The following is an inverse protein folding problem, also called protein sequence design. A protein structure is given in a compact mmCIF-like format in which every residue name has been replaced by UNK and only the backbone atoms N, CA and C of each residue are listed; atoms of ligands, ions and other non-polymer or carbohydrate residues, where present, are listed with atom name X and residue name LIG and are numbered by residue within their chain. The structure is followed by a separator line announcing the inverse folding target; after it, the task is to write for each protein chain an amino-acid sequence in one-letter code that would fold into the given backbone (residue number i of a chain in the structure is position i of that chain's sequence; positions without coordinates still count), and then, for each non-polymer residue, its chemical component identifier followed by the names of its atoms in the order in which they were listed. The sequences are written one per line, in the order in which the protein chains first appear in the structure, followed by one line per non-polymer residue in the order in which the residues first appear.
data_IF_233167130251
#
_entry.id   IF_233167130251
#
_cell.length_a   1.000
_cell.length_b   1.000
_cell.length_c   1.000
_cell.angle_alpha   90.00
_cell.angle_beta   90.00
_cell.angle_gamma   90.00
#
_symmetry.space_group_name_H-M   'P 1'
#
loop_
_entity.id
_entity.type
_entity.pdbx_description
1 polymer ?
#
# COMPACT_ATOMS: atom_id res chain seq x y z
N UNK A 1 2.92 -3.68 -19.86
CA UNK A 1 3.72 -3.03 -20.86
C UNK A 1 4.27 -1.65 -20.20
N UNK A 2 5.70 -1.15 -19.91
CA UNK A 2 6.08 -0.34 -19.47
C UNK A 2 5.87 1.31 -20.17
N UNK A 3 5.13 1.38 -20.84
CA UNK A 3 4.45 2.75 -21.60
C UNK A 3 2.72 2.95 -20.90
N UNK A 4 3.05 4.22 -20.48
CA UNK A 4 1.45 4.08 -19.79
C UNK A 4 0.50 4.99 -20.54
N UNK A 5 1.13 5.34 -22.34
CA UNK A 5 0.46 6.31 -23.57
C UNK A 5 0.78 5.17 -24.83
N UNK A 6 -0.04 4.62 -25.19
CA UNK A 6 0.19 3.44 -26.32
C UNK A 6 -0.80 4.06 -27.73
N UNK A 7 0.00 3.94 -28.77
CA UNK A 7 -0.75 4.41 -30.28
C UNK A 7 -1.52 3.71 -30.85
N UNK A 8 -1.98 3.69 -31.37
CA UNK A 8 -3.16 2.97 -32.79
C UNK A 8 -1.98 2.37 -33.38
N UNK A 9 -0.89 2.84 -33.84
CA UNK A 9 -0.28 2.52 -34.53
C UNK A 9 1.07 1.66 -34.15
N UNK A 10 1.31 1.57 -32.58
CA UNK A 10 2.34 0.71 -32.23
C UNK A 10 1.35 -0.11 -31.72
N UNK A 11 -0.04 -0.48 -31.26
CA UNK A 11 -0.62 -2.18 -31.00
C UNK A 11 -1.18 -2.72 -32.62
N UNK A 12 -1.10 -2.14 -33.42
CA UNK A 12 -1.80 -2.25 -34.82
C UNK A 12 -0.70 -3.28 -34.72
N UNK A 13 0.75 -2.62 -34.72
CA UNK A 13 1.81 -3.11 -35.52
C UNK A 13 2.52 -4.75 -34.38
N UNK A 14 2.06 -4.11 -33.44
CA UNK A 14 2.26 -5.23 -32.28
C UNK A 14 0.98 -6.50 -32.28
N UNK A 15 0.01 -6.59 -32.88
CA UNK A 15 -1.21 -7.37 -32.70
C UNK A 15 -1.65 -7.83 -34.29
N UNK A 16 -0.93 -7.44 -35.09
CA UNK A 16 -1.37 -7.65 -36.40
C UNK A 16 -2.47 -7.29 -37.38
N UNK A 17 -3.36 -6.58 -36.45
CA UNK A 17 -4.55 -6.33 -36.50
C UNK A 17 -5.02 -4.82 -37.64
N UNK A 18 -6.28 -4.44 -37.68
CA UNK A 18 -6.47 -3.23 -38.61
C UNK A 18 -6.85 -2.47 -37.30
N UNK A 19 -6.36 -1.25 -37.75
CA UNK A 19 -6.91 -0.10 -37.11
C UNK A 19 -8.61 -0.12 -36.71
N UNK A 20 -9.37 -0.45 -37.29
CA UNK A 20 -10.73 -0.08 -37.02
C UNK A 20 -10.70 -1.16 -35.77
N UNK A 21 -10.42 -2.87 -35.97
CA UNK A 21 -10.28 -3.54 -35.02
C UNK A 21 -9.67 -2.85 -33.49
N UNK A 22 -8.39 -2.30 -33.18
CA UNK A 22 -7.88 -1.39 -32.72
C UNK A 22 -8.98 -0.27 -31.93
N UNK A 23 -9.43 0.49 -32.74
CA UNK A 23 -9.81 1.36 -32.67
C UNK A 23 -11.62 0.89 -31.70
N UNK A 24 -12.07 -0.35 -31.68
CA UNK A 24 -13.35 -0.78 -31.52
C UNK A 24 -12.55 -1.09 -30.06
N UNK A 25 -11.81 -2.20 -29.66
CA UNK A 25 -11.44 -2.71 -28.61
C UNK A 25 -10.94 -1.88 -27.70
N UNK A 26 -10.30 -0.49 -28.31
CA UNK A 26 -9.63 0.74 -27.40
C UNK A 26 -11.02 1.33 -26.26
N UNK A 27 -12.31 1.13 -27.66
CA UNK A 27 -13.43 1.72 -26.93
C UNK A 27 -14.33 1.19 -25.96
N UNK A 28 -14.04 -0.72 -26.37
CA UNK A 28 -15.02 -1.22 -25.26
C UNK A 28 -14.29 -1.07 -23.94
N UNK A 29 -12.99 -1.24 -23.79
CA UNK A 29 -11.91 -0.91 -22.66
C UNK A 29 -12.36 0.29 -22.11
N UNK A 30 -12.36 1.23 -22.65
CA UNK A 30 -12.86 2.81 -22.31
C UNK A 30 -14.53 2.44 -21.14
N UNK A 31 -15.19 1.89 -22.48
CA UNK A 31 -16.43 1.76 -21.67
C UNK A 31 -16.43 0.71 -20.75
N UNK A 32 -15.57 -0.18 -20.42
CA UNK A 32 -15.37 -1.00 -18.94
C UNK A 32 -14.45 -0.14 -18.03
N UNK A 33 -14.31 1.01 -18.45
CA UNK A 33 -13.43 2.05 -17.48
C UNK A 33 -11.61 1.38 -17.38
N UNK A 34 -11.61 0.63 -17.95
CA UNK A 34 -9.80 0.36 -17.75
C UNK A 34 -8.92 1.25 -18.84
N UNK A 35 -9.32 2.11 -19.79
CA UNK A 35 -8.62 2.81 -20.35
C UNK A 35 -8.81 4.53 -20.48
N UNK A 36 -8.29 5.75 -20.78
CA UNK A 36 -8.61 7.00 -21.60
C UNK A 36 -8.32 6.86 -22.97
N UNK A 37 -9.33 7.03 -23.74
CA UNK A 37 -8.59 7.43 -25.40
C UNK A 37 -8.72 8.47 -25.52
N UNK A 38 -7.11 8.81 -26.43
CA UNK A 38 -7.01 10.16 -26.72
C UNK A 38 -6.49 10.09 -28.04
N UNK A 39 -6.30 11.31 -28.89
CA UNK A 39 -6.06 11.16 -30.40
C UNK A 39 -5.11 10.55 -30.73
N UNK A 40 -5.73 9.28 -31.45
CA UNK A 40 -4.86 8.21 -32.03
C UNK A 40 -3.81 7.20 -31.01
N UNK A 41 -4.82 7.18 -29.75
CA UNK A 41 -4.26 6.19 -29.55
C UNK A 41 -5.14 6.04 -28.11
N UNK A 42 -4.54 5.28 -26.74
CA UNK A 42 -5.00 5.12 -25.72
C UNK A 42 -3.81 5.21 -24.69
N UNK A 43 -4.16 6.04 -22.84
CA UNK A 43 -3.55 5.55 -22.04
C UNK A 43 -4.41 4.97 -20.75
N UNK A 44 -3.64 4.45 -19.76
CA UNK A 44 -4.31 3.42 -18.82
C UNK A 44 -5.20 4.74 -18.26
N UNK A 45 -6.42 4.34 -17.87
CA UNK A 45 -7.10 5.34 -16.77
C UNK A 45 -6.28 5.25 -15.71
N UNK A 46 -5.72 6.49 -15.08
CA UNK A 46 -5.08 7.15 -13.49
C UNK A 46 -6.67 6.63 -12.91
N UNK A 47 -6.59 5.61 -12.33
CA UNK A 47 -7.92 5.77 -10.82
C UNK A 47 -8.10 6.78 -10.46
N UNK A 48 -9.23 7.86 -10.60
CA UNK A 48 -9.36 8.70 -9.46
C UNK A 48 -9.29 8.38 -7.86
N UNK A 49 -7.93 8.17 -7.84
CA UNK A 49 -7.39 7.76 -6.14
C UNK A 49 -7.39 8.69 -5.46
N UNK A 50 -8.11 9.90 -5.22
CA UNK A 50 -8.46 10.97 -4.67
C UNK A 50 -9.69 10.63 -3.63
N UNK A 51 -10.64 9.94 -3.90
CA UNK A 51 -11.78 9.27 -3.48
C UNK A 51 -11.07 8.41 -2.64
N UNK A 52 -10.97 8.20 -1.45
CA UNK A 52 -10.29 7.25 -0.81
C UNK A 52 -11.70 5.74 -0.16
N UNK A 53 -11.48 5.04 -0.46
CA UNK A 53 -12.39 4.06 -0.13
C UNK A 53 -11.59 3.75 1.10
N UNK A 54 -13.00 3.00 2.08
CA UNK A 54 -12.81 2.91 3.67
C UNK A 54 -12.20 1.38 3.53
N UNK A 55 -11.44 1.26 4.51
CA UNK A 55 -11.02 -0.26 5.12
C UNK A 55 -11.82 -1.44 4.43
N UNK A 56 -12.99 -1.33 5.39
CA UNK A 56 -14.17 -2.13 4.93
C UNK A 56 -14.00 -2.80 3.44
N UNK A 57 -14.21 -1.78 2.81
CA UNK A 57 -14.56 -1.78 1.41
C UNK A 57 -12.97 -2.27 0.95
N UNK A 58 -11.79 -1.93 0.88
CA UNK A 58 -10.61 -2.46 0.75
C UNK A 58 -10.31 -3.71 0.98
N UNK A 59 -10.97 -4.57 2.20
CA UNK A 59 -10.31 -5.64 3.00
C UNK A 59 -10.97 -6.60 1.99
N UNK A 60 -12.24 -6.36 1.28
CA UNK A 60 -12.92 -7.38 0.21
C UNK A 60 -11.95 -7.58 -1.31
N UNK A 61 -10.84 -7.14 -1.49
CA UNK A 61 -10.89 -6.88 -2.93
C UNK A 61 -9.49 -7.50 -2.42
N UNK A 62 -8.39 -7.90 -3.72
CA UNK A 62 -7.40 -8.70 -3.76
C UNK A 62 -7.14 -9.35 -2.55
N UNK A 63 -7.45 -10.45 -2.11
CA UNK A 63 -7.66 -11.09 -0.89
C UNK A 63 -6.23 -11.97 -1.05
N UNK A 64 -5.96 -12.92 -2.24
CA UNK A 64 -5.14 -13.47 -2.01
C UNK A 64 -3.59 -12.77 -2.37
N UNK A 65 -3.40 -12.30 -3.17
CA UNK A 65 -2.48 -11.12 -3.38
C UNK A 65 -2.34 -10.56 -1.87
N UNK A 66 -2.69 -10.33 -1.33
CA UNK A 66 -2.56 -9.39 0.29
C UNK A 66 -2.13 -10.55 1.37
N UNK A 67 -2.44 -11.61 1.04
CA UNK A 67 -1.88 -12.66 1.99
C UNK A 67 -1.11 -13.57 1.56
N UNK A 68 -0.19 -13.86 -0.22
CA UNK A 68 0.67 -13.62 -0.47
C UNK A 68 1.93 -12.59 -0.04
N UNK A 69 1.60 -11.22 -0.33
CA UNK A 69 2.26 -9.99 0.31
C UNK A 69 2.81 -10.58 1.77
N UNK A 70 1.12 -10.45 2.99
CA UNK A 70 1.55 -10.67 4.31
C UNK A 70 3.10 -11.44 4.55
N UNK A 71 2.46 -12.87 3.97
CA UNK A 71 3.09 -14.40 4.05
C UNK A 71 4.90 -13.89 4.07
N UNK A 72 5.23 -12.90 2.56
CA UNK A 72 6.78 -12.94 2.50
C UNK A 72 7.13 -11.73 3.35
N UNK A 73 6.06 -10.74 4.16
CA UNK A 73 6.47 -9.80 4.91
C UNK A 73 7.01 -10.36 6.05
N UNK A 74 6.05 -11.58 6.43
CA UNK A 74 6.19 -12.36 7.85
C UNK A 74 7.45 -13.05 8.06
N UNK A 75 7.77 -13.67 6.60
CA UNK A 75 8.99 -14.52 6.51
C UNK A 75 10.94 -13.15 6.39
N UNK A 76 10.31 -12.06 6.60
CA UNK A 76 11.76 -11.05 6.58
C UNK A 76 11.69 -10.90 8.69
N UNK A 77 10.76 -11.22 9.09
CA UNK A 77 10.59 -11.14 10.71
C UNK A 77 11.38 -12.03 11.60
N UNK A 78 12.83 -11.58 12.39
CA UNK A 78 13.01 -12.13 12.40
C UNK A 78 12.88 -12.31 14.17
N UNK A 79 13.23 -13.48 15.36
CA UNK A 79 13.46 -13.27 16.76
C UNK A 79 14.09 -12.27 17.29
N UNK A 80 13.44 -11.61 18.50
CA UNK A 80 13.92 -10.57 18.76
C UNK A 80 14.13 -8.92 18.16
N UNK A 81 13.42 -9.32 16.72
CA UNK A 81 12.95 -7.69 16.14
C UNK A 81 12.03 -6.88 16.94
N UNK A 82 11.61 -5.75 16.68
CA UNK A 82 11.31 -4.63 17.03
C UNK A 82 10.31 -4.26 15.84
N UNK A 83 8.81 -4.54 15.35
CA UNK A 83 8.83 -4.22 13.96
C UNK A 83 7.54 -3.03 14.06
N UNK A 84 7.34 -2.07 13.21
CA UNK A 84 6.13 -1.21 13.12
C UNK A 84 5.45 -1.92 12.02
N UNK A 85 3.83 -2.48 12.27
CA UNK A 85 2.95 -2.47 11.57
C UNK A 85 1.80 -1.74 11.19
N UNK A 86 2.05 -0.69 9.91
CA UNK A 86 1.49 0.18 9.69
C UNK A 86 -0.44 0.28 9.36
N UNK A 87 -1.36 0.76 9.33
CA UNK A 87 -2.51 0.53 8.99
C UNK A 87 -2.81 0.36 7.74
N UNK A 88 -3.18 -0.57 7.41
CA UNK A 88 -3.62 -1.14 5.88
C UNK A 88 -4.22 -2.62 5.79
N UNK A 89 -5.32 -3.07 5.13
CA UNK A 89 -5.80 -3.93 4.90
C UNK A 89 -4.54 -5.02 4.54
N UNK A 90 -3.93 -5.05 3.50
CA UNK A 90 -2.36 -5.59 3.48
C UNK A 90 -1.93 -6.01 4.41
N UNK A 91 -1.53 -5.27 5.10
CA UNK A 91 -0.50 -5.28 6.67
C UNK A 91 -1.44 -6.14 7.35
N UNK A 92 -2.83 -5.97 7.74
CA UNK A 92 -3.47 -6.70 8.76
C UNK A 92 -3.45 -8.50 8.44
N UNK A 93 -2.89 -8.44 7.42
CA UNK A 93 -3.01 -9.92 7.32
C UNK A 93 -1.38 -10.44 7.84
N UNK A 94 -0.78 -9.78 8.14
CA UNK A 94 0.83 -10.47 8.47
C UNK A 94 0.37 -10.61 10.09
N UNK A 95 -0.25 -10.34 10.69
CA UNK A 95 -0.39 -10.83 11.84
C UNK A 95 -0.75 -12.51 11.87
N UNK A 96 -1.32 -13.25 10.48
CA UNK A 96 -1.83 -14.36 10.83
C UNK A 96 -0.71 -15.62 9.92
N UNK A 97 0.21 -14.64 10.17
CA UNK A 97 1.94 -15.58 10.09
C UNK A 97 2.89 -15.19 10.56
N UNK A 98 2.86 -14.83 11.90
CA UNK A 98 3.61 -14.58 13.30
C UNK A 98 3.71 -15.66 14.27
N UNK A 99 2.89 -16.83 13.89
CA UNK A 99 2.97 -18.22 14.76
C UNK A 99 4.42 -18.22 15.11
N UNK A 100 4.62 -18.26 16.41
CA UNK A 100 5.95 -18.83 16.94
C UNK A 100 7.46 -18.08 17.06
N UNK A 101 6.76 -16.80 16.56
CA UNK A 101 7.73 -15.85 16.73
C UNK A 101 8.07 -15.08 18.20
N UNK A 102 9.06 -14.61 18.90
CA UNK A 102 9.21 -13.97 19.81
C UNK A 102 9.39 -12.91 19.59
N UNK A 103 8.71 -11.18 19.29
CA UNK A 103 9.01 -10.12 18.94
C UNK A 103 7.90 -8.87 19.29
N UNK A 104 8.97 -7.25 19.79
CA UNK A 104 7.93 -6.34 19.84
C UNK A 104 7.23 -5.73 18.51
N UNK A 105 5.84 -5.69 19.26
CA UNK A 105 5.45 -5.33 17.66
C UNK A 105 4.64 -3.97 18.33
N UNK A 106 4.90 -2.34 17.29
CA UNK A 106 4.49 -1.24 16.90
C UNK A 106 3.15 -1.37 16.02
N UNK A 107 2.29 -0.76 16.67
CA UNK A 107 1.35 -0.41 15.38
C UNK A 107 0.35 0.93 15.81
N UNK A 108 -0.40 1.24 14.90
CA UNK A 108 -1.40 2.36 14.97
C UNK A 108 -2.26 2.16 14.39
N UNK A 109 -2.67 0.75 14.29
CA UNK A 109 -4.08 -0.21 13.33
C UNK A 109 -4.98 -0.49 14.40
N UNK A 110 -6.08 -0.17 14.93
CA UNK A 110 -6.67 -0.98 15.34
C UNK A 110 -6.83 -2.55 15.18
N UNK A 111 -7.35 -2.89 13.94
CA UNK A 111 -7.38 -3.68 13.47
C UNK A 111 -6.15 -5.09 13.75
N UNK A 112 -5.14 -4.73 13.83
CA UNK A 112 -3.87 -4.98 14.03
C UNK A 112 -3.66 -5.21 15.63
N UNK A 113 -4.00 -3.90 16.09
CA UNK A 113 -3.99 -4.52 17.55
C UNK A 113 -5.14 -5.55 18.12
N UNK A 114 -6.18 -5.35 17.79
CA UNK A 114 -7.24 -6.45 18.13
C UNK A 114 -6.90 -8.09 18.06
N UNK A 115 -6.34 -8.35 16.71
CA UNK A 115 -5.90 -9.43 15.96
C UNK A 115 -5.15 -10.07 17.01
N UNK A 116 -4.10 -9.18 17.72
CA UNK A 116 -2.44 -9.71 18.18
C UNK A 116 -2.92 -9.69 19.93
N UNK A 117 -3.42 -8.56 20.75
CA UNK A 117 -3.63 -8.72 21.98
C UNK A 117 -4.06 -9.65 22.65
N UNK A 118 -4.53 -10.67 22.07
CA UNK A 118 -4.47 -11.87 23.00
C UNK A 118 -3.45 -13.12 23.13
N UNK A 119 -1.84 -12.63 22.16
CA UNK A 119 -1.09 -13.97 21.89
C UNK A 119 0.07 -13.26 23.22
N UNK A 120 0.25 -13.73 23.96
CA UNK A 120 1.38 -14.33 25.24
C UNK A 120 2.80 -13.63 24.42
N UNK A 121 3.50 -14.43 22.94
CA UNK A 121 4.75 -13.95 22.72
C UNK A 121 5.01 -12.66 22.39
N UNK A 122 4.19 -11.90 22.03
CA UNK A 122 4.22 -10.76 21.38
C UNK A 122 4.19 -9.12 22.84
N UNK A 123 5.10 -8.57 22.60
CA UNK A 123 5.23 -7.20 23.29
C UNK A 123 4.69 -5.94 22.61
N UNK A 124 3.61 -6.12 22.44
CA UNK A 124 2.39 -5.20 21.54
C UNK A 124 1.88 -4.28 22.39
N UNK A 125 2.58 -3.02 21.37
CA UNK A 125 2.32 -1.51 21.70
C UNK A 125 1.56 -0.94 20.84
N UNK A 126 0.29 -0.26 21.06
CA UNK A 126 -0.53 0.66 20.98
C UNK A 126 -0.02 2.00 20.59
N UNK A 127 0.21 2.73 19.36
CA UNK A 127 0.10 4.02 19.11
C UNK A 127 -1.24 4.88 19.64
N UNK A 128 -1.42 5.43 20.15
CA UNK A 128 -2.76 5.84 20.16
C UNK A 128 -2.63 7.35 19.57
N UNK A 129 -4.10 8.18 19.51
CA UNK A 129 -3.66 9.36 19.04
C UNK A 129 -5.50 9.38 18.88
N UNK A 130 -5.85 10.18 17.76
CA UNK A 130 -7.43 10.52 17.61
C UNK A 130 -7.81 9.57 16.47
N UNK A 131 -8.68 9.03 16.74
CA UNK A 131 -9.01 8.15 15.90
C UNK A 131 -9.79 7.77 14.69
N UNK A 132 -9.29 7.54 13.44
CA UNK A 132 -9.91 8.00 11.97
C UNK A 132 -10.52 6.48 11.91
N UNK A 133 -11.88 6.73 11.74
CA UNK A 133 -12.60 5.95 11.47
C UNK A 133 -12.84 5.33 10.06
N UNK A 134 -12.71 5.42 8.98
CA UNK A 134 -12.62 5.11 7.52
C UNK A 134 -11.35 4.30 7.27
N UNK A 135 -10.06 4.61 8.27
CA UNK A 135 -9.38 3.86 7.60
C UNK A 135 -8.91 2.71 9.31
N UNK A 136 -9.44 2.52 10.41
CA UNK A 136 -9.41 2.34 11.71
C UNK A 136 -8.11 2.09 12.47
N UNK A 137 -7.59 3.96 12.29
CA UNK A 137 -6.00 4.23 12.55
C UNK A 137 -5.98 5.22 13.10
N UNK A 138 -5.31 5.23 14.23
CA UNK A 138 -4.51 6.54 15.31
C UNK A 138 -3.92 7.27 14.57
N UNK A 139 -3.68 8.57 15.00
CA UNK A 139 -3.54 9.68 13.49
C UNK A 139 -3.10 11.15 14.43
N UNK A 140 -2.50 12.08 14.09
CA UNK A 140 -2.23 13.28 14.87
C UNK A 140 -1.28 13.64 15.37
N UNK A 141 -1.40 14.53 15.79
CA UNK A 141 -0.12 15.06 17.18
C UNK A 141 0.63 13.65 18.26
N UNK A 142 -0.50 13.80 18.97
CA UNK A 142 0.01 12.77 19.52
C UNK A 142 0.65 11.17 19.39
N UNK A 143 -0.02 11.02 18.12
CA UNK A 143 0.59 9.53 17.60
C UNK A 143 1.97 10.03 16.73
N UNK A 144 1.95 11.03 16.18
CA UNK A 144 3.57 11.63 15.99
C UNK A 144 4.26 11.95 16.76
N UNK A 145 3.93 12.28 17.95
CA UNK A 145 4.90 12.84 19.51
C UNK A 145 5.76 11.06 19.70
N UNK A 146 5.05 10.27 20.06
CA UNK A 146 4.98 9.05 20.49
C UNK A 146 5.70 8.03 19.04
N UNK A 147 5.63 8.54 18.08
CA UNK A 147 6.05 8.01 16.75
C UNK A 147 7.77 8.40 16.38
N UNK A 148 7.99 9.78 16.96
CA UNK A 148 9.35 10.36 16.95
C UNK A 148 10.13 9.70 17.69
N UNK A 149 9.67 9.19 19.02
CA UNK A 149 10.45 8.68 19.79
C UNK A 149 10.92 7.12 19.59
N UNK A 150 10.33 6.66 19.08
CA UNK A 150 10.26 4.80 18.91
C UNK A 150 11.22 4.83 17.46
N UNK A 151 12.43 3.97 17.87
CA UNK A 151 12.99 2.84 16.56
C UNK A 151 12.26 1.63 16.76
N UNK A 152 12.60 1.28 15.30
CA UNK A 152 12.05 -0.19 14.93
C UNK A 152 13.01 -0.64 14.10
N UNK A 153 13.86 -2.13 14.37
CA UNK A 153 14.23 -2.81 13.25
C UNK A 153 13.65 -2.21 12.09
N UNK A 154 12.21 -2.94 11.63
CA UNK A 154 11.76 -2.64 10.41
C UNK A 154 10.33 -2.24 10.39
N UNK A 155 9.91 -1.76 9.50
CA UNK A 155 8.71 -1.14 9.25
C UNK A 155 7.96 -1.39 8.15
N UNK A 156 6.70 -2.30 7.97
CA UNK A 156 5.61 -2.23 7.04
C UNK A 156 4.68 -1.22 6.46
N UNK A 157 4.37 -0.38 5.88
CA UNK A 157 3.37 0.35 5.40
C UNK A 157 2.90 -0.16 4.53
N UNK A 158 1.47 0.06 4.45
CA UNK A 158 0.64 0.30 3.52
C UNK A 158 0.68 1.73 2.71
N UNK A 159 0.24 1.58 1.47
CA UNK A 159 0.25 2.65 0.83
C UNK A 159 -1.39 2.67 -0.44
N UNK A 160 -1.37 3.59 -0.96
CA UNK A 160 -2.50 4.08 -2.09
C UNK A 160 -2.28 3.84 -3.30
N UNK A 161 -1.01 4.57 -3.37
CA UNK A 161 -0.30 4.24 -4.48
C UNK A 161 0.63 4.50 -5.07
N UNK A 162 1.83 4.52 -5.97
CA UNK A 162 3.60 4.31 -6.45
C UNK A 162 3.46 4.89 -7.34
N UNK A 163 4.08 6.17 -7.79
CA UNK A 163 3.84 6.64 -8.94
C UNK A 163 5.40 6.82 -9.40
N UNK A 164 6.35 5.58 -9.20
CA UNK A 164 7.60 5.68 -9.80
C UNK A 164 8.90 5.84 -8.50
N UNK A 165 8.14 6.73 -8.33
CA UNK A 165 9.55 8.03 -7.69
C UNK A 165 8.86 7.91 -5.94
N UNK A 166 7.30 8.29 -5.86
CA UNK A 166 6.65 8.36 -4.21
C UNK A 166 5.98 7.24 -4.12
N UNK A 167 5.88 7.17 -3.32
CA UNK A 167 4.32 6.02 -2.17
C UNK A 167 3.48 7.35 -2.01
N UNK A 168 2.14 7.20 -1.63
CA UNK A 168 1.36 8.68 -1.61
C UNK A 168 -0.18 7.55 -0.87
N UNK A 169 -0.87 8.31 0.17
CA UNK A 169 -1.83 8.01 1.27
C UNK A 169 -2.91 9.32 0.51
N UNK A 170 -4.23 8.83 0.89
CA UNK A 170 -5.38 9.43 0.86
C UNK A 170 -5.69 10.49 1.87
N UNK A 171 -4.86 10.57 2.95
CA UNK A 171 -5.00 11.20 3.96
C UNK A 171 -3.51 12.16 4.42
N UNK A 172 -3.04 13.89 4.49
CA UNK A 172 -1.94 13.71 5.23
C UNK A 172 -1.77 13.35 6.59
N UNK A 173 -2.18 13.23 7.40
CA UNK A 173 -2.10 12.85 8.99
C UNK A 173 -1.64 11.83 8.98
N UNK A 174 -1.73 10.76 8.15
CA UNK A 174 -1.74 8.99 7.59
C UNK A 174 -0.14 9.20 7.41
N UNK A 175 -0.02 10.13 6.10
CA UNK A 175 1.53 10.04 5.42
C UNK A 175 2.45 10.46 6.09
N UNK A 176 1.89 11.68 7.06
CA UNK A 176 3.26 11.95 8.05
C UNK A 176 3.24 11.52 9.38
N UNK A 177 2.90 10.30 9.76
CA UNK A 177 2.81 9.18 10.84
C UNK A 177 3.74 8.52 10.41
N UNK A 178 3.33 7.50 9.10
CA UNK A 178 4.08 6.70 8.15
C UNK A 178 5.60 7.05 7.92
N UNK A 179 5.54 8.84 7.08
CA UNK A 179 6.79 9.44 7.11
C UNK A 179 7.89 9.27 8.38
N UNK A 180 7.43 9.81 9.80
CA UNK A 180 8.11 9.54 11.02
C UNK A 180 8.66 8.32 10.93
N UNK A 181 7.76 7.12 11.10
CA UNK A 181 7.94 6.15 11.41
C UNK A 181 8.97 5.40 10.43
N UNK A 182 8.81 5.48 9.17
CA UNK A 182 9.76 4.86 7.82
C UNK A 182 11.03 5.53 8.60
N UNK A 183 11.35 6.84 8.74
CA UNK A 183 12.35 7.10 9.26
C UNK A 183 13.35 6.81 9.87
N UNK A 184 12.75 6.48 11.16
CA UNK A 184 12.97 6.17 12.71
C UNK A 184 13.29 4.45 12.21
N UNK A 185 13.41 3.93 11.36
CA UNK A 185 13.37 1.97 11.12
C UNK A 185 14.31 2.27 10.62
N UNK A 186 15.31 0.88 11.01
CA UNK A 186 16.20 0.54 10.46
C UNK A 186 16.34 0.22 8.67
N UNK A 187 14.93 -1.16 8.62
CA UNK A 187 14.76 -1.33 7.04
C UNK A 187 13.22 -1.17 7.26
N UNK A 188 13.17 -0.16 6.05
CA UNK A 188 11.69 0.20 5.75
C UNK A 188 11.33 -0.63 4.24
N UNK A 189 10.16 -1.10 4.75
CA UNK A 189 9.01 -1.50 3.88
C UNK A 189 8.13 -1.01 3.22
N UNK A 190 7.60 -0.71 2.34
CA UNK A 190 6.29 -0.35 1.87
C UNK A 190 5.51 -2.05 1.01
N UNK A 191 4.26 -2.01 1.61
CA UNK A 191 3.57 -3.19 1.03
C UNK A 191 1.94 -2.99 0.16
N UNK A 192 2.31 -3.31 -1.02
CA UNK A 192 1.20 -3.06 -2.09
C UNK A 192 1.01 -4.27 -2.85
N UNK A 193 -0.42 -4.49 -3.06
CA UNK A 193 -0.32 -5.11 -4.12
C UNK A 193 -0.30 -4.65 -5.94
N UNK A 194 -0.09 -5.37 -6.82
CA UNK A 194 -0.05 -4.71 -7.95
C UNK A 194 -0.76 -3.39 -8.42
N UNK A 195 -1.68 -3.49 -7.75
CA UNK A 195 -2.62 -2.56 -8.02
C UNK A 195 -2.71 -0.91 -7.47
N UNK A 196 -1.45 -0.90 -6.96
CA UNK A 196 -0.88 0.47 -6.64
C UNK A 196 0.22 0.52 -7.29
N UNK A 197 0.44 -0.06 -8.20
CA UNK A 197 1.63 0.63 -9.32
C UNK A 197 1.15 1.42 -10.34
N UNK A 198 2.09 2.39 -10.41
CA UNK A 198 1.58 3.50 -11.57
C UNK A 198 0.47 4.21 -11.14
N UNK A 199 0.59 4.27 -9.90
CA UNK A 199 -0.97 5.08 -9.08
C UNK A 199 -0.80 6.23 -8.73
N UNK A 200 -1.22 7.19 -8.02
CA UNK A 200 -0.88 8.65 -7.10
C UNK A 200 -2.67 8.61 -6.25
N UNK A 201 -1.79 8.78 -5.25
CA UNK A 201 -3.13 9.24 -4.07
C UNK A 201 -2.96 10.80 -3.56
N UNK A 202 -3.63 11.35 -2.86
CA UNK A 202 -3.66 13.07 -2.53
C UNK A 202 -2.96 13.26 -1.96
N UNK A 203 -1.65 12.75 -1.28
CA UNK A 203 -0.51 12.79 -0.45
C UNK A 203 0.52 12.21 -0.67
N UNK A 204 1.36 12.89 -1.29
CA UNK A 204 2.79 12.13 -1.55
C UNK A 204 3.74 12.42 -0.54
N UNK A 205 4.52 10.96 0.71
CA UNK A 205 5.26 10.76 1.88
C UNK A 205 6.18 10.25 2.14
N UNK A 206 6.80 9.83 1.15
CA UNK A 206 7.88 9.28 1.04
C UNK A 206 8.73 8.64 -0.37
N UNK A 207 9.82 8.77 -0.38
CA UNK A 207 10.58 8.81 -1.69
C UNK A 207 10.68 7.22 -2.03
N UNK A 208 10.55 6.37 -3.06
CA UNK A 208 11.06 4.93 -3.17
C UNK A 208 11.99 4.72 -3.46
N UNK A 209 13.32 5.50 -3.44
CA UNK A 209 13.97 5.36 -3.77
C UNK A 209 15.31 5.08 -1.96
N UNK A 210 14.40 5.68 -0.79
CA UNK A 210 14.58 5.75 0.12
C UNK A 210 14.62 4.50 0.97
N UNK A 211 13.62 3.78 0.34
CA UNK A 211 13.18 1.99 0.89
C UNK A 211 14.22 1.38 0.89
N UNK A 212 13.81 0.08 1.82
CA UNK A 212 14.78 -0.97 0.87
C UNK A 212 13.98 -2.03 0.55
N UNK A 213 13.11 -1.57 0.52
CA UNK A 213 12.13 -2.71 -0.82
C UNK A 213 10.44 -2.13 -0.76
N UNK A 214 10.06 -2.79 -2.34
CA UNK A 214 8.07 -2.45 -2.48
C UNK A 214 8.48 -4.13 -2.33
N UNK A 215 6.89 -4.75 -0.93
CA UNK A 215 6.96 -6.15 -1.17
C UNK A 215 5.33 -5.92 -2.20
N UNK A 216 5.23 -6.87 -2.76
CA UNK A 216 4.40 -7.16 -3.41
C UNK A 216 4.21 -8.29 -4.40
N UNK A 217 3.03 -8.78 -4.62
CA UNK A 217 2.21 -10.26 -5.63
C UNK A 217 3.48 -10.33 -6.66
#
# INVERSE_FOLDING_TARGET
DRKSVVSVKELKELFGVTDMTIRRDLIDLEKQGLLVRVHGGAHKKVKDSLLEASHSEKNLINIDEKRTIAKKCAELIENGDTVFIGSGTTTDFIGDYLEGKEISIVTNSLPIFEKLKDFPNYDLILVGGRYRVKTQTFVGQFANKLLKEIKVSKAFIGVNGIDGHHVSTANEEEGNGNAIILNNAIEKYVVADNSKFDSYSFYSFYRVEDLNAIITD
#
